data_IF_095025159770
#
_entry.id   IF_095025159770
#
_cell.length_a   1.000
_cell.length_b   1.000
_cell.length_c   1.000
_cell.angle_alpha   90.00
_cell.angle_beta   90.00
_cell.angle_gamma   90.00
#
_symmetry.space_group_name_H-M   'P 1'
#
loop_
_entity.id
_entity.type
_entity.pdbx_description
1 polymer ?
#
# COMPACT_ATOMS: atom_id res chain seq x y z
N UNK A 1 -3.54 11.07 0.69
CA UNK A 1 -2.02 10.73 -0.76
C UNK A 1 -2.42 9.72 -0.64
N UNK A 2 -2.28 9.26 -2.08
CA UNK A 2 -2.20 7.87 -3.64
C UNK A 2 -1.54 7.91 -3.79
N UNK A 3 -0.66 6.62 -4.31
CA UNK A 3 0.26 6.24 -5.22
C UNK A 3 -0.70 6.23 -6.73
N UNK A 4 -0.23 6.21 -7.99
CA UNK A 4 -0.68 5.80 -8.86
C UNK A 4 -0.05 4.95 -9.43
N UNK A 5 -1.25 4.22 -10.47
CA UNK A 5 -0.41 2.73 -10.82
C UNK A 5 0.95 2.95 -11.53
N UNK A 6 1.40 4.26 -12.55
CA UNK A 6 2.48 4.06 -13.19
C UNK A 6 3.75 4.10 -12.12
N UNK A 7 3.35 4.76 -10.65
CA UNK A 7 4.03 5.07 -9.90
C UNK A 7 4.77 3.71 -9.40
N UNK A 8 3.62 2.82 -9.10
CA UNK A 8 3.76 1.62 -8.34
C UNK A 8 4.46 1.03 -9.29
N UNK A 9 4.14 0.66 -10.57
CA UNK A 9 5.09 0.01 -12.17
C UNK A 9 6.70 0.32 -11.75
N UNK A 10 6.86 1.25 -11.14
CA UNK A 10 8.66 1.78 -10.96
C UNK A 10 8.87 0.76 -9.33
N UNK A 11 8.23 0.47 -8.48
CA UNK A 11 8.56 0.27 -7.40
C UNK A 11 8.61 -1.36 -7.30
N UNK A 12 7.23 -1.90 -8.30
CA UNK A 12 6.84 -3.05 -7.93
C UNK A 12 7.95 -4.28 -7.82
N UNK A 13 8.83 -3.85 -8.46
CA UNK A 13 10.01 -5.21 -8.59
C UNK A 13 10.91 -5.02 -6.82
N UNK A 14 10.51 -4.06 -6.31
CA UNK A 14 10.94 -4.24 -4.92
C UNK A 14 10.29 -4.90 -3.52
N UNK A 15 8.72 -5.14 -3.87
CA UNK A 15 8.23 -5.84 -3.25
C UNK A 15 8.20 -7.29 -2.99
N UNK A 16 7.95 -8.09 -1.75
CA UNK A 16 7.75 -9.46 -2.07
C UNK A 16 6.78 -10.25 -2.88
N UNK A 17 6.54 -11.08 -3.64
CA UNK A 17 5.76 -11.85 -3.85
C UNK A 17 4.46 -12.49 -3.00
N UNK A 18 3.70 -12.02 -2.66
CA UNK A 18 2.43 -12.21 -2.13
C UNK A 18 2.16 -13.77 -2.27
N UNK A 19 1.98 -14.22 -1.27
CA UNK A 19 1.89 -16.25 -0.64
C UNK A 19 1.08 -16.06 0.05
N UNK A 20 0.23 -17.25 -0.35
CA UNK A 20 -1.07 -17.65 0.09
C UNK A 20 -1.92 -16.73 -0.75
N UNK A 21 -3.34 -16.85 -0.02
CA UNK A 21 -4.63 -16.62 -0.53
C UNK A 21 -4.62 -15.06 0.25
N UNK A 22 -4.20 -14.48 -0.56
CA UNK A 22 -4.18 -12.82 -0.50
C UNK A 22 -4.73 -11.95 -1.44
N UNK A 23 -5.69 -11.44 -0.30
CA UNK A 23 -7.09 -11.14 -1.37
C UNK A 23 -7.03 -9.52 -1.42
N UNK A 24 -6.05 -8.58 -1.19
CA UNK A 24 -6.08 -7.27 -1.41
C UNK A 24 -4.35 -7.07 -2.33
N UNK A 25 -4.61 -6.00 -2.91
CA UNK A 25 -3.03 -5.60 -4.23
C UNK A 25 -2.10 -4.97 -3.33
N UNK A 26 -0.97 -5.22 -3.62
CA UNK A 26 0.07 -4.47 -2.77
C UNK A 26 -0.03 -2.99 -3.37
N UNK A 27 -0.87 -2.42 -4.22
CA UNK A 27 -0.94 -0.99 -4.54
C UNK A 27 -2.22 -1.16 -3.54
N UNK A 28 -3.92 -1.50 -3.19
CA UNK A 28 -4.00 -0.86 -1.61
C UNK A 28 -3.62 -1.12 -0.86
N UNK A 29 -2.53 -1.65 -0.44
CA UNK A 29 -1.65 -1.91 0.94
C UNK A 29 -0.77 -0.80 1.75
N UNK A 30 -0.50 0.05 -0.01
CA UNK A 30 0.56 1.24 -0.13
C UNK A 30 0.42 2.21 0.00
N UNK A 31 -1.57 2.39 -0.24
CA UNK A 31 -1.99 3.52 -0.29
C UNK A 31 -3.01 3.68 0.93
N UNK A 32 -3.13 2.36 1.63
CA UNK A 32 -3.68 2.20 3.00
C UNK A 32 -2.68 2.97 4.08
N UNK A 33 -1.32 2.59 3.67
CA UNK A 33 -0.25 3.08 4.87
C UNK A 33 0.30 4.43 4.89
N UNK A 34 0.16 5.22 3.06
CA UNK A 34 0.55 6.56 2.98
C UNK A 34 -0.88 7.29 3.37
N UNK A 35 -2.68 6.52 3.75
CA UNK A 35 -3.31 7.48 3.97
C UNK A 35 -3.20 7.28 5.80
N UNK A 36 -2.57 6.59 6.67
CA UNK A 36 -2.31 6.42 7.81
C UNK A 36 -1.16 7.18 8.51
N UNK A 37 -0.25 7.54 7.53
CA UNK A 37 0.94 8.20 7.67
C UNK A 37 0.50 9.67 7.64
N UNK A 38 -0.21 10.07 6.61
CA UNK A 38 -0.98 11.48 6.44
C UNK A 38 -1.89 11.89 7.47
N UNK A 39 -2.68 10.92 7.73
CA UNK A 39 -3.87 11.13 8.63
C UNK A 39 -3.31 10.84 10.30
N UNK A 40 -2.23 9.95 10.43
CA UNK A 40 -1.97 9.89 12.05
C UNK A 40 -2.74 8.28 12.28
N UNK A 41 -2.27 7.73 13.20
CA UNK A 41 -2.99 6.35 13.99
C UNK A 41 -4.18 6.98 14.29
N UNK A 42 -4.87 7.27 13.90
CA UNK A 42 -6.44 7.90 14.49
C UNK A 42 -7.58 6.43 15.24
N UNK A 43 -7.13 5.57 14.78
CA UNK A 43 -7.64 4.61 14.90
C UNK A 43 -7.01 3.55 16.65
N UNK A 44 -6.01 4.24 16.94
CA UNK A 44 -6.13 4.57 18.37
C UNK A 44 -6.72 5.29 19.55
N UNK A 45 -8.05 5.51 19.16
CA UNK A 45 -9.18 6.46 19.98
C UNK A 45 -9.89 5.63 20.72
#
# INVERSE_FOLDING_TARGET
MEITSDQFAQIEHCLPKQRGNVSLTNLQVLNAILYVAEHGCKWRG
#
